data_IF_692117201421
#
_entry.id   IF_692117201421
#
_cell.length_a   1.000
_cell.length_b   1.000
_cell.length_c   1.000
_cell.angle_alpha   90.00
_cell.angle_beta   90.00
_cell.angle_gamma   90.00
#
_symmetry.space_group_name_H-M   'P 1'
#
loop_
_entity.id
_entity.type
_entity.pdbx_description
1 polymer ?
#
# COMPACT_ATOMS: atom_id res chain seq x y z
N UNK A 1 -52.51 -52.93 -10.58
CA UNK A 1 -53.09 -51.64 -10.02
C UNK A 1 -53.08 -52.46 -8.37
N UNK A 2 -52.07 -51.61 -8.06
CA UNK A 2 -51.62 -51.33 -6.96
C UNK A 2 -50.87 -50.49 -6.44
N UNK A 3 -50.85 -50.37 -4.87
CA UNK A 3 -51.32 -50.38 -3.60
C UNK A 3 -51.66 -49.01 -2.54
N UNK A 4 -52.96 -48.74 -2.11
CA UNK A 4 -52.64 -47.94 -1.19
C UNK A 4 -53.23 -48.49 0.39
N UNK A 5 -52.79 -47.73 1.82
CA UNK A 5 -52.86 -48.43 3.10
C UNK A 5 -51.79 -49.15 3.81
N UNK A 6 -51.05 -48.24 4.67
CA UNK A 6 -50.82 -48.44 5.58
C UNK A 6 -50.86 -49.37 6.79
N UNK A 7 -50.29 -49.48 8.28
CA UNK A 7 -49.73 -48.35 8.71
C UNK A 7 -48.74 -48.54 10.01
N UNK A 8 -49.09 -47.68 11.22
CA UNK A 8 -48.15 -48.11 12.47
C UNK A 8 -46.30 -48.31 12.89
N UNK A 9 -45.53 -47.31 13.47
CA UNK A 9 -46.46 -47.09 14.99
C UNK A 9 -44.90 -46.08 15.35
N UNK A 10 -45.46 -44.95 16.09
CA UNK A 10 -44.52 -44.86 17.29
C UNK A 10 -42.99 -43.87 18.04
N UNK A 11 -42.57 -43.15 18.55
CA UNK A 11 -42.88 -43.07 19.41
C UNK A 11 -41.75 -41.20 19.38
N UNK A 12 -42.08 -40.42 20.65
CA UNK A 12 -41.52 -39.36 21.18
C UNK A 12 -40.82 -38.08 20.69
N UNK A 13 -41.51 -36.55 21.30
CA UNK A 13 -41.26 -35.36 21.82
C UNK A 13 -39.83 -35.73 21.98
N UNK A 14 -38.96 -34.68 21.87
CA UNK A 14 -38.34 -33.61 22.50
C UNK A 14 -38.11 -31.87 22.09
N UNK A 15 -38.58 -31.45 22.96
CA UNK A 15 -38.58 -29.62 22.95
C UNK A 15 -36.95 -29.27 22.71
N UNK A 16 -36.98 -28.65 21.20
CA UNK A 16 -35.53 -27.58 21.24
C UNK A 16 -35.83 -26.39 21.20
N UNK A 17 -36.31 -25.20 22.18
CA UNK A 17 -36.41 -24.06 22.11
C UNK A 17 -34.97 -22.90 21.37
N UNK A 18 -35.13 -22.42 21.17
CA UNK A 18 -34.33 -21.44 20.49
C UNK A 18 -33.18 -20.72 20.62
N UNK A 19 -32.13 -21.13 20.69
CA UNK A 19 -31.03 -19.99 20.36
C UNK A 19 -30.26 -19.63 18.67
N UNK A 20 -30.92 -18.34 18.47
CA UNK A 20 -30.30 -18.15 17.43
C UNK A 20 -28.64 -17.67 17.40
N UNK A 21 -27.74 -18.11 17.27
CA UNK A 21 -26.62 -18.15 17.35
C UNK A 21 -26.23 -17.23 15.98
N UNK A 22 -25.67 -16.09 15.75
CA UNK A 22 -25.01 -15.34 14.74
C UNK A 22 -23.86 -16.34 14.07
N UNK A 23 -24.14 -16.73 13.19
CA UNK A 23 -22.70 -17.31 12.37
C UNK A 23 -22.07 -16.22 11.69
N UNK A 24 -21.24 -15.68 12.35
CA UNK A 24 -20.22 -14.48 11.84
C UNK A 24 -19.29 -15.12 10.86
N UNK A 25 -19.05 -15.00 9.60
CA UNK A 25 -18.67 -15.97 8.54
C UNK A 25 -17.21 -15.12 8.77
N UNK A 26 -16.14 -16.29 9.33
CA UNK A 26 -14.77 -15.69 9.29
C UNK A 26 -14.43 -14.98 7.59
N UNK A 27 -14.44 -13.58 7.90
CA UNK A 27 -13.84 -13.24 6.58
C UNK A 27 -12.44 -12.80 6.70
N UNK A 28 -11.63 -13.78 6.57
CA UNK A 28 -10.51 -13.51 6.51
C UNK A 28 -10.36 -12.93 5.19
N UNK A 29 -9.79 -11.76 4.93
CA UNK A 29 -10.11 -10.56 3.48
C UNK A 29 -9.48 -11.53 2.69
N UNK A 30 -9.87 -11.76 1.41
CA UNK A 30 -9.38 -12.33 0.10
C UNK A 30 -8.48 -12.07 -0.57
N UNK A 31 -8.33 -10.36 -0.11
CA UNK A 31 -7.12 -9.40 -0.45
C UNK A 31 -5.77 -10.48 0.07
N UNK A 32 -5.78 -10.96 1.65
CA UNK A 32 -4.60 -11.84 2.46
C UNK A 32 -4.63 -12.51 1.70
N UNK A 33 -5.57 -13.05 1.09
CA UNK A 33 -5.30 -14.48 0.06
C UNK A 33 -4.63 -14.62 -0.89
N UNK A 34 -4.83 -13.02 -1.65
CA UNK A 34 -4.37 -13.59 -2.76
C UNK A 34 -3.06 -12.70 -2.44
N UNK A 35 -2.74 -11.92 -1.20
CA UNK A 35 -1.37 -11.60 -1.00
C UNK A 35 -0.54 -13.06 -0.68
N UNK A 36 -1.13 -13.47 0.03
CA UNK A 36 -0.67 -15.05 0.34
C UNK A 36 -0.23 -15.67 -1.21
N UNK A 37 -0.58 -15.65 -1.69
CA UNK A 37 -0.20 -16.05 -3.03
C UNK A 37 0.85 -15.32 -3.86
N UNK A 38 0.91 -14.09 -3.67
CA UNK A 38 1.90 -12.93 -4.14
C UNK A 38 2.84 -12.75 -2.81
N UNK A 39 3.20 -13.47 -1.68
CA UNK A 39 3.84 -13.13 -0.81
C UNK A 39 4.78 -14.50 -0.75
N UNK A 40 4.41 -15.92 -1.75
CA UNK A 40 5.54 -16.65 -2.31
C UNK A 40 5.80 -16.47 -3.21
N UNK A 41 5.95 -15.54 -3.92
CA UNK A 41 6.18 -14.46 -5.05
C UNK A 41 7.38 -13.22 -5.26
N UNK A 42 6.98 -12.83 -4.09
CA UNK A 42 7.84 -11.27 -4.16
C UNK A 42 7.97 -11.04 -2.53
N UNK A 43 9.54 -10.69 -1.97
CA UNK A 43 9.90 -10.41 -0.94
C UNK A 43 9.66 -9.22 -0.39
N UNK A 44 9.27 -8.97 0.77
CA UNK A 44 8.78 -7.34 1.26
C UNK A 44 10.20 -7.41 2.24
N UNK A 45 10.68 -5.71 2.83
CA UNK A 45 11.43 -5.52 3.72
C UNK A 45 10.97 -3.93 3.93
N UNK A 46 10.84 -3.25 4.68
CA UNK A 46 10.97 -2.05 5.55
C UNK A 46 12.13 -1.49 5.59
N UNK A 47 12.82 -0.03 5.59
CA UNK A 47 14.11 0.40 6.36
C UNK A 47 14.24 1.78 6.59
N UNK A 48 15.28 2.42 7.38
CA UNK A 48 15.82 3.62 7.88
C UNK A 48 17.25 3.66 8.13
N UNK A 49 18.05 4.50 8.67
CA UNK A 49 17.66 5.81 8.94
C UNK A 49 18.64 6.59 8.01
N UNK A 50 18.71 7.62 8.22
CA UNK A 50 19.35 8.64 9.43
C UNK A 50 19.33 10.22 9.86
N UNK A 51 19.53 11.32 10.97
CA UNK A 51 19.62 12.32 11.07
C UNK A 51 21.28 12.92 10.36
N UNK A 52 21.23 14.33 10.40
CA UNK A 52 22.34 15.13 9.63
C UNK A 52 22.54 15.67 8.53
N UNK A 53 21.83 16.60 8.11
CA UNK A 53 22.74 17.32 6.85
C UNK A 53 22.31 16.54 5.05
N UNK A 54 21.82 17.05 4.39
CA UNK A 54 21.17 16.66 3.00
C UNK A 54 22.72 16.53 2.46
N UNK A 55 22.70 15.35 1.42
CA UNK A 55 22.81 15.82 0.15
C UNK A 55 22.93 14.69 -0.83
N UNK A 56 21.57 14.66 -1.87
CA UNK A 56 21.39 13.59 -2.92
C UNK A 56 22.75 13.10 -3.99
N UNK A 57 23.23 12.36 -3.87
CA UNK A 57 24.14 12.17 -5.25
C UNK A 57 24.20 10.68 -5.76
N UNK A 58 23.71 10.94 -6.81
CA UNK A 58 23.24 9.56 -7.65
C UNK A 58 24.46 9.33 -7.80
N UNK A 59 24.53 7.45 -7.88
CA UNK A 59 25.40 6.32 -9.31
C UNK A 59 26.55 5.97 -8.38
N UNK A 60 26.86 4.81 -8.76
CA UNK A 60 26.58 3.92 -9.63
C UNK A 60 26.40 2.69 -9.32
N UNK A 61 25.48 1.71 -10.69
CA UNK A 61 25.76 0.40 -11.09
C UNK A 61 25.93 -0.47 -10.21
N UNK A 62 24.84 -1.70 -10.02
CA UNK A 62 25.55 -3.35 -9.82
C UNK A 62 23.91 -3.67 -9.86
N UNK A 63 22.99 -4.48 -10.02
CA UNK A 63 22.91 -5.85 -10.85
C UNK A 63 21.75 -6.33 -9.47
N UNK A 64 20.73 -7.16 -9.88
CA UNK A 64 19.37 -7.63 -9.85
C UNK A 64 18.47 -6.23 -8.92
N UNK A 65 17.57 -6.13 -9.62
CA UNK A 65 16.41 -5.47 -9.45
C UNK A 65 15.51 -6.52 -8.85
N UNK A 66 15.81 -8.00 -8.42
CA UNK A 66 14.77 -8.49 -7.65
C UNK A 66 15.75 -9.29 -6.50
N UNK A 67 14.95 -8.84 -5.33
CA UNK A 67 15.17 -9.58 -3.70
C UNK A 67 16.52 -9.12 -3.30
N UNK A 68 17.12 -8.48 -3.67
CA UNK A 68 18.31 -8.18 -2.87
C UNK A 68 18.52 -6.82 -1.60
N UNK A 69 17.45 -6.02 -1.72
CA UNK A 69 17.25 -4.83 -1.01
C UNK A 69 17.87 -4.92 0.41
N UNK A 70 17.56 -5.52 1.28
CA UNK A 70 17.99 -5.89 2.54
C UNK A 70 19.94 -5.50 2.70
N UNK A 71 20.43 -6.68 1.67
CA UNK A 71 21.77 -6.79 2.23
C UNK A 71 22.75 -5.88 1.46
N UNK A 72 22.25 -5.12 0.33
CA UNK A 72 22.96 -3.54 -0.44
C UNK A 72 22.83 -2.29 0.31
N UNK A 73 21.90 -2.21 1.86
CA UNK A 73 21.54 -1.36 2.18
C UNK A 73 21.34 -1.58 3.89
N UNK A 74 21.17 -2.63 4.05
CA UNK A 74 21.51 -2.67 5.85
C UNK A 74 22.76 -2.54 6.58
N UNK A 75 23.95 -3.54 5.77
CA UNK A 75 25.84 -3.26 5.91
C UNK A 75 26.10 -2.50 5.53
N UNK A 76 26.27 -1.81 4.42
CA UNK A 76 27.05 -1.14 3.68
C UNK A 76 26.47 0.28 3.87
N UNK A 77 25.64 1.05 4.33
CA UNK A 77 24.64 2.30 4.37
C UNK A 77 24.55 2.58 5.71
N UNK A 78 24.10 1.42 6.79
CA UNK A 78 23.23 2.18 8.23
C UNK A 78 23.82 1.11 8.75
N UNK A 79 25.15 0.65 9.51
CA UNK A 79 25.43 -0.05 10.54
C UNK A 79 24.78 -0.35 11.74
N UNK A 80 24.45 1.11 12.60
CA UNK A 80 24.32 1.67 13.53
C UNK A 80 22.52 2.10 13.53
N UNK A 81 21.54 1.09 12.92
CA UNK A 81 20.26 0.77 12.91
C UNK A 81 19.64 -0.23 13.19
N UNK A 82 18.58 -0.39 13.95
CA UNK A 82 17.68 -1.41 14.26
C UNK A 82 16.94 -1.66 13.40
N UNK A 83 16.90 -2.62 12.21
CA UNK A 83 15.48 -2.83 11.61
C UNK A 83 14.68 -4.08 11.88
N UNK A 84 13.44 -3.89 12.27
CA UNK A 84 12.13 -4.70 12.73
C UNK A 84 11.08 -5.08 11.04
N UNK A 85 11.53 -6.02 10.61
CA UNK A 85 10.59 -6.38 9.22
C UNK A 85 9.40 -7.50 10.03
N UNK A 86 8.21 -6.99 9.47
CA UNK A 86 7.00 -7.49 9.37
C UNK A 86 6.40 -8.47 8.40
N UNK A 87 6.00 -9.35 8.55
CA UNK A 87 5.22 -10.43 7.51
C UNK A 87 3.55 -11.22 8.15
N UNK A 88 2.83 -11.60 7.25
CA UNK A 88 2.01 -12.23 8.11
C UNK A 88 2.49 -13.81 7.89
N UNK A 89 3.54 -13.96 7.23
CA UNK A 89 4.18 -14.99 7.09
C UNK A 89 5.93 -15.26 7.75
N UNK A 90 5.68 -16.35 7.91
CA UNK A 90 7.35 -16.52 8.43
C UNK A 90 8.70 -16.44 7.19
N UNK A 91 9.05 -15.13 7.52
CA UNK A 91 10.19 -14.72 6.68
C UNK A 91 11.42 -15.67 6.48
N UNK A 92 11.66 -16.78 5.54
CA UNK A 92 12.83 -18.02 5.30
C UNK A 92 13.59 -17.53 4.89
N UNK A 93 14.89 -17.81 5.46
CA UNK A 93 16.17 -17.85 5.33
C UNK A 93 16.70 -17.81 3.80
N UNK A 94 18.05 -16.81 3.21
CA UNK A 94 18.79 -16.55 3.98
C UNK A 94 19.31 -14.97 4.24
N UNK A 95 18.28 -14.50 5.39
CA UNK A 95 18.34 -13.03 5.72
C UNK A 95 18.61 -12.57 6.99
N UNK A 96 19.73 -13.69 7.59
CA UNK A 96 20.45 -13.17 8.54
C UNK A 96 21.19 -12.18 8.36
N UNK A 97 20.95 -10.79 8.68
CA UNK A 97 21.58 -9.76 8.63
C UNK A 97 21.90 -8.99 10.09
N UNK A 98 22.69 -9.05 11.19
CA UNK A 98 22.79 -8.50 12.19
C UNK A 98 21.58 -7.64 12.96
N UNK A 99 21.61 -6.64 12.46
CA UNK A 99 20.84 -5.63 12.74
C UNK A 99 19.52 -5.28 11.97
N UNK A 100 19.31 -7.26 11.46
CA UNK A 100 17.29 -6.91 10.98
C UNK A 100 16.82 -8.05 12.09
N UNK A 101 15.94 -7.94 12.70
CA UNK A 101 14.91 -8.76 13.33
C UNK A 101 13.73 -8.71 12.47
N UNK A 102 13.40 -10.07 12.11
CA UNK A 102 11.71 -10.61 11.59
C UNK A 102 10.67 -10.72 12.86
N UNK A 103 9.56 -10.52 12.33
CA UNK A 103 8.39 -10.88 13.49
C UNK A 103 7.29 -10.88 12.63
N UNK A 104 6.81 -12.74 12.27
CA UNK A 104 5.47 -12.71 12.26
C UNK A 104 4.48 -12.17 12.56
N UNK A 105 3.66 -10.87 11.79
CA UNK A 105 2.77 -10.20 12.55
C UNK A 105 1.85 -9.75 11.61
N UNK A 106 0.61 -9.42 11.62
CA UNK A 106 -0.49 -8.55 10.41
C UNK A 106 -0.21 -7.31 11.09
N UNK A 107 -0.22 -6.59 10.20
CA UNK A 107 0.08 -5.08 9.89
C UNK A 107 -1.27 -4.42 10.44
N UNK A 108 -2.13 -5.10 9.85
CA UNK A 108 -4.04 -4.59 10.68
C UNK A 108 -4.43 -5.16 11.53
N UNK A 109 -3.53 -5.70 12.33
CA UNK A 109 -3.66 -5.98 13.71
C UNK A 109 -3.18 -5.13 14.84
N UNK A 110 -3.84 -5.16 15.90
CA UNK A 110 -3.05 -4.42 16.97
C UNK A 110 -1.64 -4.74 17.22
N UNK A 111 -0.92 -3.44 17.11
CA UNK A 111 0.69 -3.59 17.07
C UNK A 111 1.21 -3.98 18.51
N UNK A 112 1.40 -5.27 18.79
CA UNK A 112 2.16 -5.57 19.91
C UNK A 112 3.91 -5.06 19.55
N UNK A 113 4.10 -4.09 19.70
CA UNK A 113 5.55 -4.07 19.80
C UNK A 113 6.02 -2.38 20.91
N UNK A 114 6.71 -3.48 22.17
CA UNK A 114 6.99 -2.66 23.01
C UNK A 114 7.61 -0.73 22.70
N UNK A 115 8.19 -0.77 21.49
CA UNK A 115 8.78 0.37 21.09
C UNK A 115 8.54 0.79 20.00
N UNK A 116 8.79 2.77 19.64
CA UNK A 116 8.29 3.32 18.81
C UNK A 116 9.15 3.71 18.19
N UNK A 117 8.87 3.48 16.54
CA UNK A 117 9.92 3.96 15.80
C UNK A 117 10.17 5.35 14.83
N UNK A 118 11.23 5.45 14.64
CA UNK A 118 12.26 6.53 14.08
C UNK A 118 11.38 6.82 12.47
N UNK A 119 11.44 5.72 12.22
CA UNK A 119 10.76 5.76 10.57
C UNK A 119 10.16 4.45 10.31
N UNK A 120 8.99 4.47 9.77
CA UNK A 120 8.23 3.23 9.20
C UNK A 120 8.20 3.23 8.01
N UNK A 121 8.65 1.98 6.91
CA UNK A 121 8.54 1.88 5.88
C UNK A 121 7.03 1.09 5.47
N UNK A 122 6.38 1.33 4.82
CA UNK A 122 4.94 0.45 4.23
C UNK A 122 5.40 0.09 2.36
N UNK A 123 5.13 -0.61 2.15
CA UNK A 123 5.50 -1.27 0.89
C UNK A 123 4.67 -2.39 0.05
N UNK A 124 4.41 -1.89 -0.84
CA UNK A 124 3.29 -2.61 -2.31
C UNK A 124 2.11 -3.18 -1.15
N UNK A 125 1.72 -2.65 0.50
CA UNK A 125 0.78 -3.26 1.22
C UNK A 125 -0.55 -3.85 0.55
N UNK A 126 -0.81 -3.32 -0.62
CA UNK A 126 -2.73 -3.15 -1.53
C UNK A 126 -3.41 -2.53 -0.71
N UNK A 127 -4.08 -2.55 -1.39
CA UNK A 127 -5.72 -2.06 -0.77
C UNK A 127 -6.36 -2.68 0.47
N UNK A 128 -6.17 -2.12 1.38
CA UNK A 128 -6.45 -2.39 3.27
C UNK A 128 -8.31 -2.13 3.30
N UNK A 129 -8.91 -2.84 4.33
CA UNK A 129 -9.96 -1.92 4.32
C UNK A 129 -10.09 -1.04 5.66
N UNK A 130 -9.68 -1.16 6.54
CA UNK A 130 -9.44 -0.07 7.51
C UNK A 130 -7.97 0.64 7.82
N UNK A 131 -7.81 1.51 6.55
CA UNK A 131 -6.53 2.36 6.04
C UNK A 131 -6.99 3.29 7.28
N UNK A 132 -7.58 4.22 7.47
CA UNK A 132 -7.83 4.80 8.99
C UNK A 132 -6.87 4.76 10.30
N UNK A 133 -7.71 3.19 10.44
CA UNK A 133 -7.21 2.51 11.61
C UNK A 133 -5.71 2.41 11.54
N UNK A 134 -5.28 1.65 10.08
CA UNK A 134 -3.71 1.63 10.08
C UNK A 134 -3.07 2.35 10.28
N UNK A 135 -3.34 3.79 9.32
CA UNK A 135 -2.58 4.79 9.17
C UNK A 135 -2.21 5.82 11.24
N UNK A 136 -3.38 5.67 11.80
CA UNK A 136 -3.54 5.67 13.08
C UNK A 136 -2.55 4.65 14.06
N UNK A 137 -2.55 3.35 13.58
CA UNK A 137 -1.19 2.51 14.27
C UNK A 137 -0.15 3.26 14.37
N UNK A 138 -0.03 3.73 12.96
CA UNK A 138 1.39 4.28 12.06
C UNK A 138 1.53 4.94 12.80
N UNK A 139 0.49 6.29 13.16
CA UNK A 139 1.63 7.35 13.75
C UNK A 139 1.57 7.39 15.15
N UNK A 140 0.56 6.36 16.30
CA UNK A 140 0.82 5.83 17.32
C UNK A 140 2.37 5.37 17.91
N UNK A 141 2.58 4.72 16.58
CA UNK A 141 4.40 3.84 16.98
C UNK A 141 5.57 4.89 16.19
N UNK A 142 4.82 5.81 15.80
CA UNK A 142 6.16 6.71 15.65
C UNK A 142 6.71 7.55 16.53
N UNK A 143 7.99 7.73 17.02
CA UNK A 143 8.54 8.90 17.90
C UNK A 143 7.84 10.21 17.16
N UNK A 144 8.00 11.17 18.31
CA UNK A 144 7.82 12.38 17.76
C UNK A 144 8.58 12.96 16.79
N UNK A 145 8.54 13.20 15.61
CA UNK A 145 9.24 14.08 14.43
C UNK A 145 10.14 13.10 13.80
N UNK A 146 9.54 11.85 14.45
CA UNK A 146 9.43 10.38 13.47
C UNK A 146 8.87 10.52 11.87
N UNK A 147 9.14 9.42 10.93
CA UNK A 147 8.96 9.97 9.67
C UNK A 147 8.14 8.27 9.08
N UNK A 148 7.10 8.79 8.25
CA UNK A 148 6.26 7.25 7.23
C UNK A 148 6.50 7.46 5.88
N UNK A 149 6.82 6.44 5.10
CA UNK A 149 6.83 6.63 3.53
C UNK A 149 5.89 5.07 3.61
N UNK A 150 5.09 5.49 2.33
CA UNK A 150 4.17 4.61 1.81
C UNK A 150 4.55 4.59 0.49
N UNK A 151 5.21 3.27 0.11
CA UNK A 151 5.28 3.33 -1.88
C UNK A 151 4.56 2.12 -2.26
N UNK A 152 3.48 2.66 -3.15
CA UNK A 152 2.27 1.73 -3.56
C UNK A 152 2.28 1.91 -5.30
N UNK A 153 1.93 0.64 -5.92
CA UNK A 153 1.89 0.61 -7.47
C UNK A 153 -0.10 0.70 -7.57
N UNK A 154 0.20 2.05 -8.42
CA UNK A 154 -1.50 1.97 -8.84
C UNK A 154 -1.77 1.09 -10.16
N UNK A 155 -1.71 0.20 -10.19
CA UNK A 155 -1.87 -1.11 -10.91
C UNK A 155 -2.40 -0.98 -12.17
N UNK A 156 -2.37 -0.24 -13.18
CA UNK A 156 -2.94 -0.06 -14.66
C UNK A 156 -2.19 0.63 -15.37
N UNK A 157 -1.74 0.03 -16.51
CA UNK A 157 -0.96 -0.03 -17.79
C UNK A 157 -1.44 1.42 -18.30
N UNK A 158 -0.97 2.16 -18.15
CA UNK A 158 -1.06 3.54 -19.10
C UNK A 158 -0.18 3.57 -20.30
N UNK A 159 -0.62 3.81 -21.90
CA UNK A 159 -0.01 4.25 -22.94
C UNK A 159 -0.09 5.05 -22.98
N UNK A 160 0.40 6.16 -23.44
CA UNK A 160 0.61 7.57 -24.06
C UNK A 160 0.46 7.62 -26.05
N UNK A 161 0.75 6.88 -25.95
CA UNK A 161 0.77 6.43 -27.71
C UNK A 161 -0.46 5.51 -27.70
N UNK A 162 -1.18 5.45 -26.89
CA UNK A 162 -2.72 4.42 -27.49
C UNK A 162 -1.72 3.21 -28.26
N UNK A 163 -1.03 2.67 -27.77
CA UNK A 163 -0.41 1.08 -28.20
C UNK A 163 -0.95 0.06 -27.63
N UNK A 164 -1.45 0.31 -26.59
CA UNK A 164 -2.32 -0.71 -25.82
C UNK A 164 -4.39 -0.83 -26.60
N UNK A 165 -4.17 0.25 -27.25
CA UNK A 165 -5.45 0.41 -27.60
C UNK A 165 -6.17 -1.28 -28.87
N UNK A 166 -6.80 -1.63 -28.15
CA UNK A 166 -7.76 -3.17 -28.84
C UNK A 166 -6.85 -4.41 -28.19
N UNK A 167 -5.51 -4.22 -27.53
CA UNK A 167 -4.51 -5.00 -27.13
C UNK A 167 -5.68 -6.31 -25.94
N UNK A 168 -4.92 -7.49 -25.62
CA UNK A 168 -5.42 -8.18 -24.32
C UNK A 168 -5.12 -7.47 -23.28
N UNK A 169 -3.66 -6.98 -23.16
CA UNK A 169 -3.25 -6.10 -21.83
C UNK A 169 -4.45 -4.97 -21.60
N UNK A 170 -5.07 -4.40 -22.56
CA UNK A 170 -6.12 -3.21 -22.52
C UNK A 170 -7.75 -3.53 -21.65
N UNK A 171 -7.88 -4.88 -22.38
CA UNK A 171 -9.02 -5.58 -21.97
C UNK A 171 -8.64 -6.23 -20.57
N UNK A 172 -7.35 -6.39 -20.21
CA UNK A 172 -6.97 -6.92 -18.73
C UNK A 172 -7.29 -5.97 -18.05
N UNK A 173 -6.47 -4.64 -17.97
CA UNK A 173 -6.59 -3.52 -17.31
C UNK A 173 -7.86 -3.56 -16.71
N UNK A 174 -8.76 -3.34 -17.77
CA UNK A 174 -10.20 -2.91 -17.67
C UNK A 174 -11.14 -3.88 -16.66
N UNK A 175 -10.71 -5.08 -16.91
CA UNK A 175 -11.41 -5.94 -15.97
C UNK A 175 -11.05 -6.51 -14.98
N UNK A 176 -9.41 -5.67 -14.50
CA UNK A 176 -8.74 -5.79 -13.56
C UNK A 176 -9.55 -4.73 -12.59
N UNK A 177 -10.01 -3.92 -13.32
CA UNK A 177 -10.44 -2.60 -12.53
C UNK A 177 -12.01 -2.85 -12.10
N UNK A 178 -12.53 -3.43 -12.97
CA UNK A 178 -14.08 -3.80 -12.65
C UNK A 178 -14.04 -4.44 -11.90
N UNK A 179 -13.07 -5.91 -11.70
CA UNK A 179 -13.12 -7.05 -10.69
C UNK A 179 -13.13 -6.38 -9.45
N UNK A 180 -12.16 -5.48 -8.97
CA UNK A 180 -11.56 -5.05 -7.89
C UNK A 180 -12.44 -4.09 -7.23
N UNK A 181 -13.75 -3.37 -8.03
CA UNK A 181 -14.89 -2.37 -7.81
C UNK A 181 -15.51 -3.67 -7.44
N UNK A 182 -16.28 -4.73 -7.92
CA UNK A 182 -16.93 -6.16 -7.43
C UNK A 182 -16.16 -6.65 -6.53
N UNK A 183 -15.30 -6.24 -5.80
CA UNK A 183 -14.67 -6.65 -4.31
C UNK A 183 -14.82 -5.77 -3.37
N UNK A 184 -15.17 -4.57 -3.91
CA UNK A 184 -15.39 -3.28 -2.99
C UNK A 184 -14.00 -2.49 -2.82
N UNK A 185 -12.83 -2.65 -3.62
CA UNK A 185 -11.61 -2.16 -3.88
C UNK A 185 -11.34 -1.53 -4.94
N UNK A 186 -10.52 -0.10 -4.79
CA UNK A 186 -10.19 0.44 -6.09
C UNK A 186 -8.31 0.00 -6.31
N UNK A 187 -7.82 -0.01 -7.23
CA UNK A 187 -6.89 0.26 -7.48
C UNK A 187 -5.99 1.80 -7.35
N UNK A 188 -6.78 2.61 -7.55
CA UNK A 188 -6.31 3.77 -7.11
C UNK A 188 -6.20 4.36 -5.73
N UNK A 189 -6.87 3.21 -5.05
CA UNK A 189 -6.19 3.17 -3.41
C UNK A 189 -4.96 3.99 -3.21
N UNK A 190 -3.91 3.91 -3.87
CA UNK A 190 -2.89 5.01 -3.05
C UNK A 190 -3.05 6.37 -2.94
N UNK A 191 -4.33 7.01 -4.13
CA UNK A 191 -3.86 8.64 -4.22
C UNK A 191 -4.90 8.93 -2.33
N UNK A 192 -5.58 8.15 -1.81
CA UNK A 192 -6.04 8.41 -0.87
C UNK A 192 -5.08 8.45 0.43
N UNK A 193 -4.23 8.12 0.53
CA UNK A 193 -3.09 8.39 1.55
C UNK A 193 -2.96 9.74 1.55
N UNK A 194 -2.70 10.47 0.67
CA UNK A 194 -2.70 12.43 1.19
C UNK A 194 -3.44 12.63 2.07
N UNK A 195 -4.90 12.15 1.67
CA UNK A 195 -5.91 13.23 2.45
C UNK A 195 -5.88 12.36 3.70
N UNK A 196 -6.17 11.16 3.91
CA UNK A 196 -5.94 10.66 4.91
C UNK A 196 -4.73 10.69 6.49
N UNK A 197 -3.52 10.74 5.48
CA UNK A 197 -2.03 10.84 6.81
C UNK A 197 -2.51 12.45 6.87
N UNK A 198 -2.86 13.82 6.25
CA UNK A 198 -2.89 14.75 6.75
C UNK A 198 -4.30 14.84 7.64
N UNK A 199 -5.26 14.13 7.76
CA UNK A 199 -6.60 13.90 9.12
C UNK A 199 -5.68 13.32 10.02
N UNK A 200 -4.95 12.27 9.92
CA UNK A 200 -4.48 11.56 11.13
C UNK A 200 -2.75 13.08 12.20
N UNK A 201 -3.35 14.07 11.22
CA UNK A 201 -2.37 14.69 11.81
C UNK A 201 -0.29 14.68 11.33
N UNK A 202 -0.15 14.11 10.64
CA UNK A 202 1.13 13.97 10.09
C UNK A 202 1.41 15.33 9.51
N UNK A 203 2.64 15.95 9.47
CA UNK A 203 3.14 17.59 9.00
C UNK A 203 4.04 16.97 7.56
N UNK A 204 4.62 17.92 6.62
CA UNK A 204 5.96 17.99 5.94
C UNK A 204 5.93 16.93 5.03
N UNK A 205 4.64 16.81 4.09
CA UNK A 205 3.69 15.61 3.26
C UNK A 205 4.49 16.28 1.95
N UNK A 206 4.97 14.82 1.31
CA UNK A 206 5.31 15.05 -0.21
C UNK A 206 4.70 13.98 -0.75
N UNK A 207 3.88 14.12 -1.67
CA UNK A 207 3.83 12.72 -2.51
C UNK A 207 4.22 13.04 -4.06
N UNK A 208 4.76 11.86 -4.65
CA UNK A 208 5.79 11.80 -5.94
C UNK A 208 5.15 10.82 -6.63
N UNK A 209 4.91 10.75 -7.77
CA UNK A 209 4.44 9.98 -8.92
C UNK A 209 5.10 9.92 -9.49
N UNK A 210 5.59 8.24 -10.29
CA UNK A 210 6.68 8.21 -11.28
C UNK A 210 6.53 7.26 -12.19
N UNK A 211 6.34 7.44 -12.99
CA UNK A 211 6.10 6.72 -14.61
C UNK A 211 7.18 5.54 -14.28
N UNK A 212 6.54 4.28 -14.07
CA UNK A 212 7.48 2.90 -14.16
C UNK A 212 7.48 2.19 -15.37
N UNK A 213 8.17 2.10 -16.33
CA UNK A 213 7.72 1.72 -17.77
C UNK A 213 7.71 0.24 -17.42
N UNK A 214 6.78 -0.53 -18.14
CA UNK A 214 6.43 -1.63 -17.67
C UNK A 214 7.36 -2.89 -18.71
N UNK A 215 7.75 -2.41 -19.92
CA UNK A 215 9.08 -3.04 -20.43
C UNK A 215 10.19 -2.43 -20.25
N UNK A 216 10.54 -2.84 -21.48
CA UNK A 216 11.73 -2.09 -22.43
C UNK A 216 11.38 -0.82 -23.48
N UNK A 217 10.51 -0.42 -23.72
CA UNK A 217 9.59 0.28 -24.81
C UNK A 217 10.38 1.86 -24.51
N UNK A 218 10.76 2.40 -23.82
CA UNK A 218 11.17 3.83 -23.49
C UNK A 218 12.99 3.55 -23.56
N UNK A 219 13.00 4.52 -24.20
CA UNK A 219 14.49 5.02 -24.62
C UNK A 219 15.49 5.40 -22.88
N UNK A 220 16.97 5.23 -23.73
CA UNK A 220 17.81 4.84 -22.30
C UNK A 220 18.30 3.94 -21.42
N UNK A 221 19.29 3.86 -21.47
CA UNK A 221 20.29 2.39 -20.57
C UNK A 221 19.24 1.78 -19.90
N UNK A 222 19.07 3.10 -18.73
CA UNK A 222 18.19 2.79 -17.18
C UNK A 222 16.73 2.45 -16.72
N UNK A 223 16.41 3.21 -18.35
CA UNK A 223 14.82 3.28 -18.35
C UNK A 223 14.78 1.81 -19.22
N UNK A 224 15.46 1.35 -20.19
CA UNK A 224 15.55 -0.18 -20.70
C UNK A 224 15.95 -1.39 -20.10
N UNK A 225 16.96 -0.82 -19.05
CA UNK A 225 17.16 -1.80 -17.87
C UNK A 225 16.39 -2.04 -17.09
N UNK A 226 15.41 -1.12 -16.72
CA UNK A 226 14.69 -1.50 -15.39
C UNK A 226 12.79 -2.13 -16.22
N UNK A 227 12.71 -1.70 -17.57
CA UNK A 227 11.80 -1.96 -18.26
C UNK A 227 12.03 -3.95 -18.55
N UNK A 228 12.47 -3.66 -18.90
CA UNK A 228 13.40 -5.57 -19.16
C UNK A 228 13.48 -6.63 -17.78
N UNK A 229 13.43 -5.85 -16.40
CA UNK A 229 13.19 -5.81 -15.10
C UNK A 229 11.94 -6.20 -15.02
N UNK A 230 11.08 -5.20 -15.07
CA UNK A 230 9.77 -5.12 -15.17
C UNK A 230 8.80 -6.21 -15.84
N UNK A 231 9.28 -6.39 -17.33
CA UNK A 231 8.80 -7.39 -17.96
C UNK A 231 8.83 -9.01 -17.25
N UNK A 232 9.88 -9.44 -16.35
CA UNK A 232 10.19 -10.31 -15.79
C UNK A 232 9.45 -10.71 -14.46
N UNK A 233 9.09 -9.56 -14.14
CA UNK A 233 8.30 -9.40 -13.22
C UNK A 233 6.67 -9.57 -12.87
N UNK A 234 6.43 -8.89 -14.19
CA UNK A 234 4.71 -9.02 -14.71
C UNK A 234 4.60 -11.06 -15.11
N UNK A 235 5.77 -11.52 -15.16
CA UNK A 235 5.45 -12.60 -15.96
C UNK A 235 5.17 -13.92 -14.47
N UNK A 236 5.54 -13.08 -13.33
CA UNK A 236 5.57 -13.85 -11.80
C UNK A 236 4.32 -13.54 -11.40
N UNK A 237 4.10 -12.14 -11.19
CA UNK A 237 2.65 -11.48 -10.25
C UNK A 237 1.56 -11.91 -11.43
N UNK A 238 1.93 -11.73 -12.84
CA UNK A 238 0.53 -11.47 -13.36
C UNK A 238 -0.78 -12.34 -13.24
N UNK A 239 -0.77 -13.90 -13.15
CA UNK A 239 -1.38 -15.09 -12.77
C UNK A 239 -2.22 -15.04 -10.92
N UNK A 240 -0.93 -14.83 -10.75
CA UNK A 240 -1.74 -14.50 -9.39
C UNK A 240 -2.46 -13.39 -8.38
N UNK A 241 -2.30 -12.25 -9.20
CA UNK A 241 -2.78 -10.87 -9.36
C UNK A 241 -3.99 -11.16 -10.22
N UNK A 242 -4.66 -11.57 -11.16
CA UNK A 242 -5.43 -11.76 -12.04
C UNK A 242 -6.27 -13.07 -11.84
N UNK A 243 -6.17 -14.40 -11.79
CA UNK A 243 -7.33 -15.50 -11.30
C UNK A 243 -8.18 -14.84 -10.34
N UNK A 244 -7.37 -14.66 -8.68
CA UNK A 244 -8.69 -14.22 -7.43
C UNK A 244 -9.49 -13.34 -8.11
N UNK A 245 -9.07 -12.40 -8.89
CA UNK A 245 -9.51 -10.92 -9.23
C UNK A 245 -10.85 -11.36 -10.19
N UNK A 246 -10.77 -11.84 -10.97
CA UNK A 246 -11.41 -12.39 -12.23
C UNK A 246 -12.53 -13.58 -12.06
N UNK A 247 -11.99 -14.67 -11.27
CA UNK A 247 -13.11 -15.72 -10.44
C UNK A 247 -13.69 -15.23 -9.46
N UNK A 248 -13.49 -14.47 -8.45
CA UNK A 248 -14.18 -13.92 -7.26
C UNK A 248 -14.79 -12.65 -7.34
N UNK A 249 -14.29 -11.50 -8.08
CA UNK A 249 -14.92 -10.52 -8.24
C UNK A 249 -15.60 -10.02 -9.96
N UNK A 250 -15.33 -10.99 -11.11
CA UNK A 250 -16.17 -11.52 -12.23
C UNK A 250 -16.65 -12.38 -12.29
N UNK A 251 -16.60 -13.55 -11.48
CA UNK A 251 -17.22 -14.59 -11.96
C UNK A 251 -16.82 -15.20 -13.05
N UNK A 252 -15.33 -15.24 -14.02
CA UNK A 252 -14.90 -15.67 -14.39
C UNK A 252 -14.68 -17.40 -14.40
N UNK A 253 -14.97 -18.51 -15.04
CA UNK A 253 -14.30 -19.52 -15.35
C UNK A 253 -12.31 -19.49 -14.96
N UNK A 254 -12.06 -20.20 -14.06
CA UNK A 254 -10.47 -20.11 -14.93
C UNK A 254 -9.64 -20.20 -15.69
N UNK A 255 -10.42 -21.06 -16.50
CA UNK A 255 -10.13 -21.86 -17.94
C UNK A 255 -9.98 -20.57 -18.81
N UNK A 256 -10.81 -19.69 -18.80
CA UNK A 256 -11.41 -18.73 -19.00
C UNK A 256 -10.25 -17.40 -18.71
N UNK A 257 -9.91 -16.74 -17.93
CA UNK A 257 -8.92 -16.60 -17.09
C UNK A 257 -7.30 -16.51 -17.67
N UNK A 258 -7.18 -17.91 -17.99
CA UNK A 258 -5.44 -18.76 -18.28
C UNK A 258 -6.31 -18.47 -19.65
N UNK A 259 -6.82 -18.31 -20.78
CA UNK A 259 -7.00 -18.04 -22.22
C UNK A 259 -6.64 -16.37 -22.50
N UNK A 260 -7.16 -15.41 -21.46
CA UNK A 260 -6.78 -14.46 -21.66
C UNK A 260 -5.10 -13.89 -21.32
N UNK A 261 -5.15 -14.52 -20.31
CA UNK A 261 -3.87 -14.54 -19.50
C UNK A 261 -2.28 -14.89 -20.56
N UNK A 262 -2.59 -15.60 -21.36
CA UNK A 262 -1.89 -16.14 -22.41
C UNK A 262 -1.59 -15.04 -23.50
N UNK A 263 -2.63 -14.54 -24.19
CA UNK A 263 -2.37 -13.49 -24.89
C UNK A 263 -1.82 -12.48 -24.07
N UNK A 264 -1.90 -11.93 -22.92
CA UNK A 264 -1.28 -10.63 -21.84
C UNK A 264 -0.03 -10.71 -21.80
N UNK A 265 0.34 -12.34 -21.18
CA UNK A 265 1.99 -12.66 -21.44
C UNK A 265 2.57 -12.38 -22.49
N UNK A 266 1.92 -12.30 -23.69
CA UNK A 266 2.88 -11.83 -25.62
C UNK A 266 3.09 -10.37 -25.55
N UNK A 267 1.98 -10.02 -24.68
CA UNK A 267 1.88 -8.31 -24.87
C UNK A 267 2.69 -7.54 -24.19
N UNK A 268 2.83 -8.19 -22.80
CA UNK A 268 3.67 -7.37 -21.92
C UNK A 268 5.36 -7.01 -21.98
N UNK A 269 5.70 -8.33 -22.34
CA UNK A 269 7.01 -7.74 -22.42
C UNK A 269 7.29 -7.14 -23.86
N UNK A 270 6.94 -7.15 -24.99
CA UNK A 270 6.55 -6.74 -26.36
C UNK A 270 7.17 -4.95 -26.42
N UNK A 271 7.83 -4.47 -26.81
CA UNK A 271 8.17 -3.49 -27.09
C UNK A 271 7.38 -2.64 -27.98
N UNK A 272 7.02 -3.01 -28.59
CA UNK A 272 5.84 -2.11 -28.96
C UNK A 272 4.75 -1.98 -29.03
N UNK A 273 4.40 -2.44 -27.55
CA UNK A 273 3.43 -2.11 -26.51
C UNK A 273 4.18 -0.27 -25.45
N UNK A 274 4.05 0.63 -25.72
CA UNK A 274 4.66 1.76 -25.05
C UNK A 274 3.84 1.57 -24.00
N UNK A 275 3.81 1.11 -22.97
CA UNK A 275 3.09 1.47 -21.38
C UNK A 275 3.94 1.56 -19.96
N UNK A 276 3.68 2.26 -19.23
CA UNK A 276 3.97 2.09 -18.14
C UNK A 276 3.02 2.33 -16.84
N UNK A 277 3.38 2.27 -15.62
CA UNK A 277 2.73 1.65 -14.44
C UNK A 277 3.11 3.11 -13.34
N UNK A 278 2.31 3.55 -12.76
CA UNK A 278 2.38 4.77 -11.85
C UNK A 278 3.44 4.07 -10.42
N UNK A 279 4.63 3.92 -9.82
CA UNK A 279 4.90 4.07 -8.57
C UNK A 279 4.23 5.46 -7.71
N UNK A 280 3.37 5.15 -7.05
CA UNK A 280 3.44 6.38 -5.73
C UNK A 280 3.81 6.37 -4.56
N UNK A 281 4.82 7.39 -4.58
CA UNK A 281 5.56 7.15 -2.95
C UNK A 281 4.94 8.65 -2.11
N UNK A 282 4.69 8.54 -1.12
CA UNK A 282 4.06 9.26 0.18
C UNK A 282 4.91 9.38 1.49
N UNK A 283 5.48 10.20 1.43
CA UNK A 283 6.07 10.40 2.50
C UNK A 283 5.84 11.85 3.87
N UNK A 284 6.03 11.67 4.95
CA UNK A 284 5.65 12.86 6.02
C UNK A 284 6.21 12.49 7.04
N UNK A 285 5.77 13.37 8.22
CA UNK A 285 6.46 13.35 8.87
C UNK A 285 5.63 13.13 10.51
N UNK A 286 5.61 12.73 11.59
CA UNK A 286 5.13 13.54 12.96
C UNK A 286 5.35 14.44 13.59
N UNK A 287 4.58 15.17 13.76
CA UNK A 287 5.01 16.53 14.76
C UNK A 287 5.62 16.08 15.54
N UNK A 288 6.99 17.27 15.68
CA UNK A 288 7.64 16.97 16.91
C UNK A 288 7.10 17.63 18.14
N UNK A 289 6.91 16.86 19.85
CA UNK A 289 6.37 17.74 20.65
C UNK A 289 5.65 18.92 20.76
N UNK A 290 5.05 19.63 20.94
CA UNK A 290 4.77 20.86 20.91
C UNK A 290 4.16 21.79 19.93
N UNK A 291 3.51 20.63 18.77
CA UNK A 291 2.48 22.22 17.75
C UNK A 291 1.15 21.89 17.84
N UNK A 292 0.88 21.50 19.59
CA UNK A 292 -0.88 22.14 20.08
C UNK A 292 -0.06 23.94 20.18
N UNK A 293 -0.83 24.47 19.67
CA UNK A 293 -1.37 26.01 19.98
C UNK A 293 -0.15 27.20 20.16
N UNK A 294 0.88 27.06 19.28
CA UNK A 294 1.38 29.11 19.45
C UNK A 294 1.10 29.13 17.92
N UNK A 295 0.34 28.85 17.00
CA UNK A 295 -0.48 29.62 15.83
C UNK A 295 -1.15 30.53 16.06
N UNK A 296 -1.87 30.25 17.13
CA UNK A 296 -3.52 30.77 17.71
C UNK A 296 -2.94 32.01 18.79
N UNK A 297 -2.02 31.60 19.55
CA UNK A 297 -1.58 32.66 20.81
C UNK A 297 -0.85 33.53 19.73
N UNK A 298 0.00 33.38 18.51
CA UNK A 298 0.81 34.58 18.20
C UNK A 298 -0.28 35.60 16.96
N UNK A 299 -1.44 35.06 16.73
CA UNK A 299 -2.50 35.54 16.01
C UNK A 299 -3.02 36.54 16.98
N UNK A 300 -3.71 36.11 18.17
CA UNK A 300 -3.92 36.49 19.23
C UNK A 300 -3.49 38.36 19.96
N UNK A 301 -1.93 37.89 20.11
CA UNK A 301 -0.84 38.79 20.33
C UNK A 301 -0.66 39.78 19.39
N UNK A 302 -0.58 39.34 18.46
CA UNK A 302 -0.92 40.75 17.39
C UNK A 302 -1.89 41.25 17.16
N UNK A 303 -2.80 40.87 17.25
CA UNK A 303 -4.31 41.70 17.06
C UNK A 303 -4.38 42.06 18.27
N UNK A 304 -3.95 41.81 19.34
CA UNK A 304 -3.98 42.86 20.53
C UNK A 304 -2.98 44.01 20.64
N UNK A 305 -2.22 43.86 20.07
CA UNK A 305 -0.97 45.01 19.76
C UNK A 305 -1.56 45.62 18.95
N UNK A 306 -2.09 45.29 18.07
CA UNK A 306 -2.83 46.22 16.30
C UNK A 306 -3.83 47.21 17.03
N UNK A 307 -4.61 46.47 17.94
CA UNK A 307 -5.70 47.49 18.69
C UNK A 307 -5.11 48.27 19.66
N UNK A 308 -3.99 48.35 20.40
CA UNK A 308 -3.59 48.80 21.84
C UNK A 308 -3.34 50.66 20.81
N UNK A 309 -2.44 49.89 19.78
CA UNK A 309 -1.90 51.33 18.63
C UNK A 309 -2.60 52.22 18.25
N UNK A 310 -3.84 51.53 17.64
CA UNK A 310 -5.07 52.47 17.07
C UNK A 310 -6.04 53.24 17.73
N UNK A 311 -6.07 52.47 19.22
CA UNK A 311 -6.71 53.77 20.39
C UNK A 311 -5.63 54.95 20.72
N UNK A 312 -4.15 54.44 20.66
CA UNK A 312 -3.55 55.81 21.22
C UNK A 312 -3.36 56.37 20.20
N UNK A 313 -3.49 56.52 18.75
CA UNK A 313 -3.85 57.35 17.40
C UNK A 313 -4.73 58.21 17.65
N UNK A 314 -5.83 57.48 17.61
CA UNK A 314 -6.79 58.67 17.90
C UNK A 314 -7.42 59.37 18.97
N UNK A 315 -6.58 59.75 20.25
CA UNK A 315 -6.74 60.34 21.45
C UNK A 315 -5.72 61.57 20.96
N UNK A 316 -4.67 61.69 19.99
CA UNK A 316 -4.21 62.90 19.52
C UNK A 316 -4.59 63.46 18.35
N UNK A 317 -5.97 63.79 18.03
CA UNK A 317 -6.91 64.43 16.90
C UNK A 317 -7.29 65.11 17.37
N UNK A 318 -8.09 65.54 18.50
CA UNK A 318 -9.25 65.94 19.33
C UNK A 318 -8.75 67.59 19.98
N UNK A 319 -7.70 67.39 20.36
CA UNK A 319 -7.44 69.12 20.88
C UNK A 319 -6.24 69.49 19.60
N UNK A 320 -6.26 71.45 19.39
CA UNK A 320 -5.26 72.28 19.20
C UNK A 320 -5.17 72.11 17.34
#
# INVERSE_FOLDING_TARGET
>A
MSDDATPVASSRLTNYSSSARSRSKDTRSIFQTIFHKFAKTSKRFGFVPNSKSFSIKSLPNSSTADSTWPRSSSRERNPNSAVLGIDIEKIRPPYSVPNCRFKMMDAMADWTVDKHFDYIHVRMLGDIVDKEKFIQSVYDHLNPGGWVEFTEWIVILNSPNHSLDGSATQKWNALLVQGLQNMGRDVRYPNEYRPLLEKAGFERLKLTKHAAPTNACYPGKKCQRFGLMMAKNWNAILEPLTVPIFTIGLGWPESEVHVLLKKVRKEMPDTHFHSFMTLLTVYCRKPRHGASSSASLASSSRSAQASASQASFSNLSSQG
#
